data_IF_276400741468
#
_entry.id   IF_276400741468
#
_cell.length_a   1.000
_cell.length_b   1.000
_cell.length_c   1.000
_cell.angle_alpha   90.00
_cell.angle_beta   90.00
_cell.angle_gamma   90.00
#
_symmetry.space_group_name_H-M   'P 1'
#
loop_
_entity.id
_entity.type
_entity.pdbx_description
1 polymer ?
#
# COMPACT_ATOMS: atom_id res chain seq x y z
N UNK A 1 -14.73 -16.95 3.74
CA UNK A 1 -14.05 -15.20 2.83
C UNK A 1 -14.10 -15.92 1.53
N UNK A 2 -13.27 -17.10 1.21
CA UNK A 2 -13.09 -17.51 -0.22
C UNK A 2 -14.13 -17.35 -1.37
N UNK A 3 -15.78 -18.28 -0.75
CA UNK A 3 -16.59 -18.27 -1.24
C UNK A 3 -17.15 -16.68 -1.74
N UNK A 4 -17.75 -15.86 -0.79
CA UNK A 4 -17.58 -14.44 -1.05
C UNK A 4 -16.80 -13.91 -2.04
N UNK A 5 -15.63 -14.34 -2.00
CA UNK A 5 -14.64 -13.30 -3.10
C UNK A 5 -14.90 -14.13 -4.69
N UNK A 6 -14.84 -15.15 -4.60
CA UNK A 6 -15.42 -15.94 -5.99
C UNK A 6 -16.46 -15.19 -6.38
N UNK A 7 -18.13 -15.40 -5.84
CA UNK A 7 -19.09 -14.45 -6.17
C UNK A 7 -19.01 -13.33 -6.37
N UNK A 8 -18.43 -12.72 -5.51
CA UNK A 8 -18.02 -11.31 -6.40
C UNK A 8 -17.53 -10.86 -7.26
N UNK A 9 -16.63 -11.77 -7.34
CA UNK A 9 -15.11 -11.95 -9.42
C UNK A 9 -16.34 -12.28 -10.48
N UNK A 10 -17.15 -13.36 -9.89
CA UNK A 10 -17.86 -14.01 -11.08
C UNK A 10 -18.64 -12.86 -11.55
N UNK A 11 -19.48 -12.31 -10.89
CA UNK A 11 -20.50 -11.04 -11.08
C UNK A 11 -19.50 -10.10 -11.66
N UNK A 12 -18.29 -9.54 -11.10
CA UNK A 12 -17.39 -8.78 -12.00
C UNK A 12 -16.98 -9.34 -13.35
N UNK A 13 -16.85 -10.62 -13.64
CA UNK A 13 -16.82 -11.22 -14.85
C UNK A 13 -17.69 -10.90 -16.07
N UNK A 14 -19.35 -10.90 -15.57
CA UNK A 14 -20.00 -11.01 -16.22
C UNK A 14 -20.71 -9.22 -16.81
N UNK A 15 -20.47 -8.64 -15.58
CA UNK A 15 -20.30 -7.08 -15.69
C UNK A 15 -19.01 -6.59 -17.18
N UNK A 16 -17.85 -7.32 -16.89
CA UNK A 16 -16.69 -6.99 -17.88
C UNK A 16 -17.63 -7.64 -19.10
N UNK A 17 -17.68 -9.03 -19.51
CA UNK A 17 -18.41 -9.40 -20.40
C UNK A 17 -19.60 -8.54 -21.43
N UNK A 18 -20.46 -8.09 -20.38
CA UNK A 18 -21.56 -7.10 -20.88
C UNK A 18 -21.25 -5.81 -21.24
N UNK A 19 -20.25 -5.61 -20.62
CA UNK A 19 -19.64 -3.67 -20.81
C UNK A 19 -18.52 -3.97 -22.30
N UNK A 20 -18.05 -5.01 -22.40
CA UNK A 20 -17.19 -5.33 -23.92
C UNK A 20 -18.41 -5.90 -24.99
N UNK A 21 -19.60 -5.40 -24.82
CA UNK A 21 -20.54 -6.09 -25.87
C UNK A 21 -20.71 -7.21 -26.12
N UNK A 22 -20.73 -8.53 -25.05
CA UNK A 22 -20.49 -9.98 -25.55
C UNK A 22 -19.54 -10.41 -25.45
N UNK A 23 -18.43 -10.16 -25.98
CA UNK A 23 -16.92 -10.38 -26.39
C UNK A 23 -16.33 -10.69 -24.84
N UNK A 24 -15.47 -11.55 -24.92
CA UNK A 24 -15.00 -12.16 -23.23
C UNK A 24 -13.47 -11.45 -23.27
N UNK A 25 -12.72 -10.64 -24.65
CA UNK A 25 -11.82 -10.44 -24.38
C UNK A 25 -11.60 -8.79 -25.03
N UNK A 26 -11.05 -8.13 -24.50
CA UNK A 26 -9.52 -8.34 -24.06
C UNK A 26 -10.21 -8.33 -22.41
N UNK A 27 -10.91 -7.51 -22.06
CA UNK A 27 -10.94 -7.54 -20.31
C UNK A 27 -11.52 -8.49 -19.32
N UNK A 28 -12.45 -9.66 -19.62
CA UNK A 28 -12.99 -10.33 -18.87
C UNK A 28 -12.16 -11.76 -18.91
N UNK A 29 -11.12 -11.98 -20.18
CA UNK A 29 -10.31 -12.80 -20.03
C UNK A 29 -9.55 -12.31 -19.58
N UNK A 30 -8.51 -11.26 -19.46
CA UNK A 30 -7.60 -11.34 -18.54
C UNK A 30 -7.71 -11.24 -16.99
N UNK A 31 -9.15 -10.72 -16.75
CA UNK A 31 -9.28 -10.87 -15.09
C UNK A 31 -9.79 -12.33 -14.51
N UNK A 32 -10.19 -13.50 -15.52
CA UNK A 32 -10.12 -14.69 -15.12
C UNK A 32 -9.42 -15.82 -14.96
N UNK A 33 -8.24 -14.82 -15.82
CA UNK A 33 -6.43 -15.47 -16.27
C UNK A 33 -5.99 -15.22 -14.48
N UNK A 34 -6.15 -13.85 -14.39
CA UNK A 34 -5.69 -13.33 -12.93
C UNK A 34 -5.89 -13.67 -11.67
N UNK A 35 -7.58 -13.98 -11.93
CA UNK A 35 -8.70 -14.53 -10.55
C UNK A 35 -7.53 -16.00 -10.29
N UNK A 36 -7.68 -16.56 -11.90
CA UNK A 36 -7.29 -18.43 -11.46
C UNK A 36 -5.73 -18.59 -11.09
N UNK A 37 -4.81 -17.30 -11.16
CA UNK A 37 -3.64 -17.69 -10.79
C UNK A 37 -3.76 -17.26 -9.01
N UNK A 38 -4.40 -15.85 -8.55
CA UNK A 38 -4.40 -15.50 -6.96
C UNK A 38 -5.21 -16.23 -6.19
N UNK A 39 -6.55 -16.68 -6.91
CA UNK A 39 -7.33 -17.64 -5.65
C UNK A 39 -6.50 -18.73 -5.08
N UNK A 40 -6.00 -19.57 -5.96
CA UNK A 40 -5.35 -20.74 -5.64
C UNK A 40 -3.93 -20.08 -4.28
N UNK A 41 -3.04 -18.86 -4.90
CA UNK A 41 -2.41 -18.66 -3.92
C UNK A 41 -2.56 -17.91 -3.09
N UNK A 42 -3.70 -17.14 -2.71
CA UNK A 42 -4.71 -16.68 -1.15
C UNK A 42 -4.81 -17.94 -0.66
N UNK A 43 -5.40 -18.88 -1.47
CA UNK A 43 -5.69 -20.05 -0.46
C UNK A 43 -4.46 -20.53 0.25
N UNK A 44 -3.26 -20.72 -0.07
CA UNK A 44 -1.99 -21.14 -0.14
C UNK A 44 -1.20 -20.32 1.03
N UNK A 45 -1.29 -18.93 1.06
CA UNK A 45 -0.89 -18.27 2.18
C UNK A 45 -1.90 -18.40 2.80
N UNK A 46 -3.26 -18.68 2.89
CA UNK A 46 -3.73 -18.63 4.18
C UNK A 46 -4.10 -19.89 5.08
N UNK A 47 -3.09 -21.06 4.48
CA UNK A 47 -2.70 -22.21 5.09
C UNK A 47 -1.43 -22.20 5.66
N UNK A 48 -0.45 -20.88 5.47
CA UNK A 48 0.71 -20.82 6.31
C UNK A 48 0.22 -20.70 7.68
N UNK A 49 1.68 -21.51 8.29
CA UNK A 49 1.96 -21.13 9.72
C UNK A 49 2.10 -20.01 9.80
N UNK A 50 1.52 -19.75 10.52
CA UNK A 50 1.72 -17.74 11.64
C UNK A 50 3.12 -17.79 11.48
N UNK A 51 3.71 -18.92 11.67
CA UNK A 51 5.50 -19.18 12.84
C UNK A 51 6.26 -18.83 11.90
N UNK A 52 5.61 -19.28 10.31
CA UNK A 52 6.58 -19.21 9.00
C UNK A 52 6.65 -17.69 8.58
N UNK A 53 5.53 -16.97 8.71
CA UNK A 53 5.46 -15.59 8.30
C UNK A 53 6.26 -15.06 9.30
N UNK A 54 6.04 -14.76 10.74
CA UNK A 54 6.51 -14.23 11.57
C UNK A 54 8.03 -14.83 11.53
N UNK A 55 8.44 -15.48 11.00
CA UNK A 55 10.18 -15.86 11.38
C UNK A 55 10.71 -14.83 9.74
N UNK A 56 9.84 -15.28 8.50
CA UNK A 56 10.40 -14.40 7.67
C UNK A 56 10.27 -12.88 7.60
N UNK A 57 9.23 -12.27 8.47
CA UNK A 57 9.11 -10.68 8.77
C UNK A 57 9.86 -10.18 8.04
N UNK A 58 11.12 -10.42 8.14
CA UNK A 58 12.27 -9.08 7.93
C UNK A 58 12.55 -9.16 7.00
N UNK A 59 12.90 -10.33 6.51
CA UNK A 59 13.40 -10.99 5.11
C UNK A 59 12.12 -10.22 3.96
N UNK A 60 11.06 -10.14 4.51
CA UNK A 60 9.99 -10.03 3.70
C UNK A 60 10.02 -8.51 3.56
N UNK A 61 10.31 -8.00 4.29
CA UNK A 61 10.21 -6.18 4.79
C UNK A 61 11.85 -6.00 3.53
N UNK A 62 12.87 -6.51 3.64
CA UNK A 62 13.95 -6.18 3.16
C UNK A 62 14.13 -6.68 1.71
N UNK A 63 13.20 -7.52 1.16
CA UNK A 63 12.47 -7.90 -0.28
C UNK A 63 11.74 -7.04 -1.31
N UNK A 64 10.65 -6.56 -0.22
CA UNK A 64 9.85 -5.58 -0.96
C UNK A 64 10.51 -3.96 -0.84
N UNK A 65 11.23 -3.79 -0.16
CA UNK A 65 12.20 -2.68 -0.04
C UNK A 65 13.17 -2.25 -1.29
N UNK A 66 13.96 -3.81 -1.58
CA UNK A 66 14.65 -3.54 -2.57
C UNK A 66 14.39 -3.36 -4.01
N UNK A 67 12.52 -3.99 -4.32
CA UNK A 67 11.68 -3.80 -5.23
C UNK A 67 11.59 -2.40 -5.27
N UNK A 68 10.91 -1.92 -4.45
CA UNK A 68 10.65 -0.11 -3.79
C UNK A 68 11.85 0.36 -4.94
N UNK A 69 12.64 0.38 -4.41
CA UNK A 69 14.28 0.83 -4.84
C UNK A 69 14.06 0.47 -6.08
N UNK A 70 14.45 -1.03 -7.18
CA UNK A 70 14.59 -1.32 -8.29
C UNK A 70 13.47 -0.28 -9.07
N UNK A 71 12.30 -0.15 -8.60
CA UNK A 71 11.26 0.66 -9.44
C UNK A 71 11.69 2.21 -9.70
N UNK A 72 12.34 2.45 -8.53
CA UNK A 72 12.75 4.02 -8.97
C UNK A 72 13.46 4.00 -10.00
N UNK A 73 14.33 2.78 -10.52
CA UNK A 73 14.90 3.17 -11.39
C UNK A 73 14.39 2.39 -12.87
N UNK A 74 13.79 1.72 -13.11
CA UNK A 74 13.02 0.78 -13.66
C UNK A 74 11.96 0.95 -14.11
N UNK A 75 11.28 1.68 -13.29
CA UNK A 75 9.72 1.18 -13.19
C UNK A 75 9.53 2.15 -14.61
N UNK A 76 8.08 1.42 -15.09
CA UNK A 76 7.19 2.02 -16.27
C UNK A 76 6.44 3.11 -15.56
N UNK A 77 6.40 4.47 -16.07
CA UNK A 77 5.51 5.43 -15.74
C UNK A 77 4.14 5.19 -16.09
N UNK A 78 3.39 4.78 -15.64
CA UNK A 78 1.59 5.23 -16.29
C UNK A 78 1.14 6.21 -15.04
N UNK A 79 0.21 7.36 -16.52
CA UNK A 79 0.13 8.36 -15.72
C UNK A 79 1.04 9.12 -14.84
N UNK A 80 2.18 9.30 -15.08
CA UNK A 80 2.91 10.42 -15.00
C UNK A 80 3.80 10.18 -13.88
N UNK A 81 3.63 8.77 -13.08
CA UNK A 81 4.18 8.04 -12.02
C UNK A 81 4.69 6.84 -12.50
N UNK A 82 6.36 6.53 -12.20
CA UNK A 82 6.80 5.20 -12.06
C UNK A 82 6.52 4.37 -10.93
N UNK A 83 5.75 3.22 -11.06
CA UNK A 83 5.02 2.72 -10.08
C UNK A 83 5.30 1.25 -9.77
N UNK A 84 5.34 0.82 -11.09
CA UNK A 84 4.44 -0.76 -11.88
C UNK A 84 6.25 -1.48 -12.39
N UNK A 85 6.52 -2.40 -11.85
CA UNK A 85 7.27 -3.25 -12.72
C UNK A 85 6.65 -4.14 -13.07
N UNK A 86 7.15 -4.25 -14.94
CA UNK A 86 6.17 -5.33 -15.89
C UNK A 86 7.35 -6.58 -15.73
N UNK A 87 6.57 -7.60 -15.28
CA UNK A 87 7.05 -8.96 -15.61
C UNK A 87 6.73 -9.79 -16.46
N UNK A 88 6.09 -8.74 -18.05
CA UNK A 88 5.54 -9.27 -18.93
C UNK A 88 4.13 -9.94 -18.93
N UNK A 89 4.05 -11.08 -18.15
CA UNK A 89 3.05 -11.37 -17.77
C UNK A 89 2.10 -10.78 -17.16
N UNK A 90 2.15 -10.19 -15.92
CA UNK A 90 1.37 -8.99 -15.08
C UNK A 90 2.58 -8.37 -14.65
N UNK A 91 1.92 -7.01 -14.19
CA UNK A 91 2.65 -6.11 -13.59
C UNK A 91 2.12 -5.69 -12.33
N UNK A 92 3.22 -5.88 -11.41
CA UNK A 92 3.68 -5.38 -9.88
C UNK A 92 3.63 -4.40 -9.03
N UNK A 93 2.94 -4.10 -8.51
CA UNK A 93 3.19 -2.50 -7.90
C UNK A 93 3.59 -2.82 -6.58
N UNK A 94 5.35 -3.04 -5.97
CA UNK A 94 6.15 -2.76 -4.99
C UNK A 94 5.17 -2.06 -3.55
N UNK A 95 4.95 -0.73 -3.96
CA UNK A 95 4.22 -0.35 -2.86
C UNK A 95 3.06 -0.61 -1.97
N UNK A 96 2.13 -1.86 -2.65
CA UNK A 96 1.45 -2.41 -2.21
C UNK A 96 1.86 -3.90 -1.32
N UNK A 97 3.26 -4.41 -1.76
CA UNK A 97 3.38 -4.92 -0.98
C UNK A 97 4.18 -4.62 0.54
N UNK A 98 4.65 -3.58 0.05
CA UNK A 98 5.18 -2.93 1.12
C UNK A 98 4.30 -2.62 2.20
N UNK A 99 2.91 -1.99 2.08
CA UNK A 99 2.33 -1.72 3.11
C UNK A 99 1.90 -3.05 3.65
N UNK A 100 1.98 -4.42 3.70
CA UNK A 100 2.07 -5.80 4.20
C UNK A 100 3.07 -6.00 5.24
N UNK A 101 4.85 -5.81 4.39
CA UNK A 101 5.81 -5.82 4.73
C UNK A 101 5.82 -4.97 6.01
N UNK A 102 5.92 -3.62 6.03
CA UNK A 102 5.58 -2.62 7.30
C UNK A 102 4.71 -3.29 8.51
N UNK A 103 3.61 -3.61 7.94
CA UNK A 103 3.10 -4.93 8.85
C UNK A 103 3.60 -5.49 10.01
N UNK A 104 4.00 -6.29 9.09
CA UNK A 104 4.96 -7.96 9.64
C UNK A 104 5.93 -7.54 10.17
N UNK A 105 6.74 -6.44 9.72
CA UNK A 105 7.94 -6.05 10.63
C UNK A 105 7.66 -5.28 11.75
N UNK A 106 6.69 -4.57 11.89
CA UNK A 106 6.47 -3.57 12.93
C UNK A 106 5.88 -4.44 14.39
N UNK A 107 5.06 -5.84 13.73
CA UNK A 107 4.25 -6.87 14.42
C UNK A 107 5.66 -7.78 15.22
N UNK A 108 6.54 -8.09 14.63
CA UNK A 108 7.79 -8.99 14.77
C UNK A 108 8.52 -8.04 16.26
N UNK A 109 9.09 -6.59 15.49
CA UNK A 109 9.60 -5.63 16.32
C UNK A 109 9.35 -5.85 17.62
N UNK A 110 7.88 -5.66 17.69
CA UNK A 110 7.04 -5.10 19.00
C UNK A 110 6.78 -6.10 19.48
N UNK A 111 6.94 -7.52 19.07
CA UNK A 111 7.17 -8.98 19.78
C UNK A 111 7.75 -9.19 20.44
N UNK A 112 8.69 -9.17 20.23
CA UNK A 112 10.70 -9.02 20.31
C UNK A 112 11.00 -8.36 21.64
N UNK A 113 10.30 -7.05 21.10
CA UNK A 113 10.64 -6.02 22.34
C UNK A 113 10.06 -6.48 23.83
N UNK A 114 11.00 -6.19 25.13
CA UNK A 114 10.63 -6.13 25.74
C UNK A 114 9.47 -5.14 26.48
N UNK A 115 8.31 -5.53 26.80
CA UNK A 115 7.26 -4.91 26.68
C UNK A 115 7.00 -3.65 27.74
N UNK A 116 7.94 -4.07 28.80
CA UNK A 116 8.20 -3.09 30.04
C UNK A 116 9.27 -1.87 29.60
N UNK A 117 9.86 -2.22 29.37
CA UNK A 117 10.76 -1.50 28.66
C UNK A 117 10.79 -0.28 27.73
N UNK A 118 9.73 0.28 26.94
CA UNK A 118 10.13 1.13 25.76
C UNK A 118 10.65 1.94 26.19
N UNK A 119 12.34 1.94 25.63
CA UNK A 119 13.22 3.54 26.17
C UNK A 119 12.72 4.02 24.64
N UNK A 120 12.81 5.12 24.80
CA UNK A 120 12.74 5.85 23.94
C UNK A 120 13.17 5.70 22.44
N UNK A 121 14.44 4.94 22.45
CA UNK A 121 15.48 4.26 21.52
C UNK A 121 14.72 2.99 20.65
N UNK A 122 14.22 2.14 21.36
CA UNK A 122 13.16 1.14 20.64
C UNK A 122 11.61 1.61 19.99
N UNK A 123 11.48 2.87 20.00
CA UNK A 123 10.74 3.35 19.32
C UNK A 123 11.15 4.22 17.88
N UNK A 124 12.16 4.67 18.19
CA UNK A 124 12.67 5.20 17.51
C UNK A 124 12.78 4.82 15.88
N UNK A 125 13.78 2.99 16.17
CA UNK A 125 14.19 2.51 15.04
C UNK A 125 13.06 1.93 14.16
N UNK A 126 11.53 1.41 14.56
CA UNK A 126 10.68 0.40 13.80
C UNK A 126 10.01 1.84 12.80
N UNK A 127 9.83 3.36 13.86
CA UNK A 127 9.47 4.40 12.93
C UNK A 127 10.08 4.97 11.57
N UNK A 128 11.60 5.09 11.77
CA UNK A 128 12.44 4.82 10.56
C UNK A 128 12.52 4.33 9.76
N UNK A 129 12.48 3.17 9.81
CA UNK A 129 12.30 1.66 9.05
C UNK A 129 10.68 2.03 8.41
N UNK A 130 10.05 2.73 9.32
CA UNK A 130 8.95 2.64 8.39
C UNK A 130 9.13 3.46 7.38
N UNK A 131 9.41 4.90 8.12
CA UNK A 131 9.04 6.32 7.15
C UNK A 131 10.17 6.18 5.89
N UNK A 132 11.25 5.49 6.12
CA UNK A 132 11.77 5.30 4.73
C UNK A 132 11.03 4.61 3.38
N UNK A 133 10.82 3.63 3.80
CA UNK A 133 9.92 3.25 2.13
C UNK A 133 8.32 4.11 1.89
N UNK A 134 7.82 4.16 3.37
CA UNK A 134 6.94 5.81 2.74
C UNK A 134 7.35 7.20 2.17
N UNK A 135 8.43 7.24 1.98
CA UNK A 135 9.35 8.49 1.98
C UNK A 135 9.33 8.38 0.18
N UNK A 136 9.88 6.80 0.23
CA UNK A 136 10.06 6.61 -1.23
C UNK A 136 8.63 6.25 -2.04
N UNK A 137 8.11 5.62 -1.19
CA UNK A 137 6.26 5.47 -2.11
C UNK A 137 5.96 6.86 -2.67
N UNK A 138 5.97 7.93 -1.38
CA UNK A 138 5.49 9.55 -2.10
C UNK A 138 6.33 10.31 -2.70
N UNK A 139 7.66 9.60 -2.68
CA UNK A 139 8.83 10.21 -4.12
C UNK A 139 8.09 9.84 -5.37
N UNK A 140 7.80 8.58 -5.57
CA UNK A 140 7.58 7.61 -6.65
C UNK A 140 5.72 8.30 -7.02
N UNK A 141 5.33 9.27 -6.59
CA UNK A 141 4.26 9.99 -6.56
C UNK A 141 2.93 9.41 -6.24
N UNK A 142 3.15 8.58 -5.55
CA UNK A 142 2.02 7.58 -4.93
C UNK A 142 1.36 7.99 -3.82
N UNK A 143 1.00 9.28 -3.46
CA UNK A 143 0.07 9.90 -2.46
C UNK A 143 -0.14 8.87 -1.36
N UNK A 144 -1.05 8.10 -2.08
CA UNK A 144 -2.23 7.69 -1.97
C UNK A 144 -2.18 6.00 -1.04
N UNK A 145 -1.06 5.34 -1.69
CA UNK A 145 -0.70 4.64 -0.86
C UNK A 145 0.50 4.90 0.46
N UNK A 146 1.32 5.54 0.07
CA UNK A 146 1.79 6.71 1.09
C UNK A 146 1.27 6.94 2.40
N UNK A 147 -0.27 7.84 2.55
CA UNK A 147 -0.56 7.83 3.29
C UNK A 147 -1.17 6.95 3.94
N UNK A 148 -1.94 5.75 3.25
CA UNK A 148 -2.38 4.01 4.20
C UNK A 148 -1.19 3.54 4.91
N UNK A 149 0.05 3.32 4.22
CA UNK A 149 1.24 2.65 5.19
C UNK A 149 1.74 4.00 5.90
N UNK A 150 1.14 4.62 6.10
CA UNK A 150 1.99 6.09 7.53
C UNK A 150 0.48 5.48 8.56
N UNK A 151 -0.90 5.72 8.09
CA UNK A 151 -2.17 5.15 8.87
C UNK A 151 -1.67 3.82 9.70
N UNK A 152 -1.20 3.02 8.60
CA UNK A 152 -1.21 1.49 9.33
C UNK A 152 0.17 1.26 10.19
N UNK A 153 1.59 2.24 9.85
CA UNK A 153 2.32 2.76 10.79
C UNK A 153 1.75 3.45 12.13
N UNK A 154 1.01 3.52 12.15
CA UNK A 154 0.45 4.87 13.45
C UNK A 154 -0.28 3.80 14.61
N UNK A 155 -1.09 2.90 13.33
CA UNK A 155 -2.15 2.13 13.92
C UNK A 155 -1.33 0.90 15.18
N UNK A 156 -0.20 0.65 14.33
CA UNK A 156 0.85 -0.13 14.68
C UNK A 156 1.24 -0.14 15.76
N UNK A 157 2.13 1.51 16.13
CA UNK A 157 2.58 1.82 17.25
C UNK A 157 1.58 2.21 18.50
N UNK A 158 0.46 2.69 17.85
CA UNK A 158 -0.32 2.32 18.88
C UNK A 158 -0.99 1.19 19.72
N UNK A 159 -0.97 0.32 18.75
CA UNK A 159 -1.35 -1.25 19.42
C UNK A 159 -0.18 -1.67 19.91
N UNK A 160 1.02 -1.17 19.55
CA UNK A 160 2.07 -1.53 20.73
C UNK A 160 2.19 -0.75 22.03
N UNK A 161 1.58 -0.27 22.10
CA UNK A 161 1.75 0.73 23.67
C UNK A 161 2.13 1.91 23.68
N UNK A 162 2.58 2.65 22.35
CA UNK A 162 3.54 3.80 22.35
C UNK A 162 2.77 5.05 23.12
N UNK A 163 3.02 5.64 23.71
CA UNK A 163 2.44 6.97 24.34
C UNK A 163 1.31 7.50 23.45
N UNK A 164 0.58 7.66 24.05
CA UNK A 164 -0.77 8.54 23.20
C UNK A 164 0.27 10.40 23.15
N UNK A 165 1.12 10.72 23.81
CA UNK A 165 1.59 11.92 23.72
C UNK A 165 2.31 12.08 22.59
N UNK A 166 3.11 11.02 22.08
CA UNK A 166 3.66 11.30 20.97
C UNK A 166 2.74 11.25 19.85
N UNK A 167 1.58 10.71 19.57
CA UNK A 167 0.86 10.96 18.44
C UNK A 167 0.22 12.38 18.31
N UNK A 168 -0.03 12.98 19.42
CA UNK A 168 -0.74 14.30 19.81
C UNK A 168 0.28 15.51 19.31
N UNK A 169 1.61 15.08 19.76
CA UNK A 169 2.78 16.10 19.23
C UNK A 169 3.02 15.30 17.39
N UNK A 170 3.19 14.61 17.21
CA UNK A 170 3.94 14.45 15.86
C UNK A 170 1.92 14.67 15.30
N UNK A 171 1.11 14.62 15.06
CA UNK A 171 -0.19 15.24 14.84
C UNK A 171 -0.47 16.66 15.09
N UNK A 172 0.19 17.59 15.97
CA UNK A 172 0.64 18.64 16.14
C UNK A 172 1.38 19.29 14.74
N UNK A 173 2.46 19.05 14.82
CA UNK A 173 4.03 18.93 14.04
C UNK A 173 3.36 18.82 12.75
N UNK A 174 2.17 17.73 12.31
CA UNK A 174 2.18 17.36 11.15
C UNK A 174 0.80 18.12 10.60
N UNK A 175 -0.26 19.35 11.26
CA UNK A 175 -0.63 20.05 10.59
C UNK A 175 -0.34 21.18 10.48
N UNK A 176 1.29 21.51 11.41
CA UNK A 176 1.58 23.04 11.27
C UNK A 176 2.40 22.70 9.64
N UNK A 177 2.90 21.58 9.30
CA UNK A 177 3.42 21.11 7.80
C UNK A 177 2.56 21.16 6.50
N UNK A 178 1.31 20.87 6.90
CA UNK A 178 0.40 21.23 5.90
C UNK A 178 0.43 21.96 4.77
N UNK A 179 0.42 23.09 5.50
CA UNK A 179 0.81 24.34 4.25
C UNK A 179 2.00 23.88 3.15
N UNK A 180 3.22 23.88 4.04
CA UNK A 180 4.56 23.67 3.33
C UNK A 180 4.31 22.09 2.16
N UNK A 181 3.60 21.05 2.79
CA UNK A 181 3.47 19.95 1.58
C UNK A 181 2.51 20.49 0.66
N UNK A 182 1.44 21.05 0.46
CA UNK A 182 0.45 21.84 -0.32
C UNK A 182 1.36 22.61 -1.11
N UNK A 183 2.48 23.15 -0.99
CA UNK A 183 3.14 24.41 -1.91
C UNK A 183 4.36 23.02 -2.97
N UNK A 184 4.67 21.72 -2.05
CA UNK A 184 5.72 20.73 -2.36
C UNK A 184 4.96 19.78 -3.54
N UNK A 185 3.61 20.15 -3.28
CA UNK A 185 2.56 18.98 -4.16
C UNK A 185 2.63 18.82 -5.78
N UNK A 186 2.87 17.97 -6.50
CA UNK A 186 2.89 18.15 -7.92
C UNK A 186 1.51 18.37 -8.36
N UNK A 187 1.33 19.40 -9.52
CA UNK A 187 -0.44 19.55 -9.90
C UNK A 187 -1.51 18.38 -9.67
N UNK A 188 -0.53 17.24 -10.65
CA UNK A 188 -1.48 16.17 -10.19
C UNK A 188 -1.90 16.09 -8.87
N UNK A 189 -1.38 15.93 -7.79
CA UNK A 189 -1.75 15.13 -6.28
C UNK A 189 -2.73 16.58 -6.05
N UNK A 190 -2.26 17.88 -6.25
CA UNK A 190 -3.50 19.15 -6.09
C UNK A 190 -4.45 18.73 -6.66
N UNK A 191 -4.59 18.69 -7.66
CA UNK A 191 -6.15 18.36 -9.16
C UNK A 191 -6.50 17.49 -8.03
N UNK A 192 -6.03 16.09 -7.60
CA UNK A 192 -6.89 15.16 -7.33
C UNK A 192 -7.64 15.55 -5.52
N UNK A 193 -6.82 16.30 -5.06
CA UNK A 193 -7.74 16.63 -3.54
C UNK A 193 -8.44 17.60 -3.96
N UNK A 194 -8.25 18.60 -4.77
CA UNK A 194 -9.32 19.30 -5.07
C UNK A 194 -10.79 19.00 -5.88
N UNK A 195 -10.13 17.70 -6.45
CA UNK A 195 -11.29 17.09 -7.20
C UNK A 195 -11.85 16.17 -6.20
N UNK A 196 -11.15 15.40 -5.55
CA UNK A 196 -11.97 15.07 -4.14
C UNK A 196 -13.19 16.02 -3.95
N UNK A 197 -13.00 17.28 -3.30
CA UNK A 197 -13.47 18.04 -2.67
C UNK A 197 -14.36 18.80 -3.47
N UNK A 198 -14.59 18.65 -4.37
CA UNK A 198 -15.66 19.59 -5.60
C UNK A 198 -15.29 18.38 -6.94
N UNK A 199 -15.90 17.28 -6.99
CA UNK A 199 -15.95 16.40 -8.04
C UNK A 199 -16.62 17.05 -9.36
N UNK A 200 -17.16 18.16 -9.57
CA UNK A 200 -17.49 18.88 -10.57
C UNK A 200 -16.49 19.48 -11.19
N UNK A 201 -15.73 19.85 -10.48
CA UNK A 201 -14.41 20.47 -11.20
C UNK A 201 -13.86 20.45 -12.42
N UNK A 202 -14.19 18.20 -12.46
CA UNK A 202 -13.32 17.81 -13.34
C UNK A 202 -14.29 15.93 -13.82
N UNK A 203 -15.25 16.52 -14.34
CA UNK A 203 -16.25 15.44 -14.24
C UNK A 203 -16.07 14.22 -15.49
N UNK A 204 -15.06 14.69 -16.02
CA UNK A 204 -14.95 13.40 -17.38
C UNK A 204 -13.06 13.30 -16.94
N UNK A 205 -13.01 13.50 -16.04
CA UNK A 205 -11.50 12.71 -15.41
C UNK A 205 -10.91 12.57 -13.85
N UNK A 206 -10.56 13.29 -13.09
CA UNK A 206 -10.19 12.51 -11.92
C UNK A 206 -11.48 13.01 -10.80
N UNK A 207 -12.58 13.07 -11.78
CA UNK A 207 -13.81 13.46 -11.09
C UNK A 207 -14.91 12.49 -10.68
N UNK A 208 -14.52 11.16 -12.02
CA UNK A 208 -15.21 9.84 -11.99
C UNK A 208 -14.93 8.87 -11.00
#
# INVERSE_FOLDING_TARGET
>A
IPLLTTLICIYGFILLYSAAGGNITPWASKQIAVFSIFLPLSIFIAMLDLRLIYHFSYVFYVFTFILLVIVEFTGKSAMGATRWLDLGIFTIQPSELVKISVILMLAKYFNESDKYNFNKYSVFLPIIASIIPIALVIKQPDLGTGIITMIVMIIMLFAAGVRLAYFIISGILGLTTIPLIWIMMHNYQRNRILTFLNPERDPLGAGY
#
